data_IF_133545635235
#
_entry.id   IF_133545635235
#
_cell.length_a   1.000
_cell.length_b   1.000
_cell.length_c   1.000
_cell.angle_alpha   90.00
_cell.angle_beta   90.00
_cell.angle_gamma   90.00
#
_symmetry.space_group_name_H-M   'P 1'
#
loop_
_entity.id
_entity.type
_entity.pdbx_description
1 polymer ?
#
# COMPACT_ATOMS: atom_id res chain seq x y z
N UNK A 1 -20.00 -35.58 24.24
CA UNK A 1 -19.94 -33.87 23.80
C UNK A 1 -18.60 -33.40 23.88
N UNK A 2 -18.14 -33.25 22.72
CA UNK A 2 -16.70 -32.84 22.62
C UNK A 2 -16.78 -31.66 21.45
N UNK A 3 -17.32 -30.46 21.99
CA UNK A 3 -16.82 -29.59 21.10
C UNK A 3 -15.52 -29.15 20.74
N UNK A 4 -14.92 -29.66 20.14
CA UNK A 4 -13.24 -29.34 19.16
C UNK A 4 -13.65 -27.51 19.50
N UNK A 5 -12.76 -27.32 20.56
CA UNK A 5 -12.59 -25.41 20.07
C UNK A 5 -11.54 -25.19 18.37
N UNK A 6 -12.51 -25.36 17.65
CA UNK A 6 -11.65 -24.96 16.53
C UNK A 6 -10.73 -23.70 17.01
N UNK A 7 -9.54 -23.68 16.99
CA UNK A 7 -8.70 -22.40 17.07
C UNK A 7 -9.07 -21.39 15.65
N UNK A 8 -9.55 -20.38 16.06
CA UNK A 8 -10.04 -19.05 15.15
C UNK A 8 -8.82 -18.37 14.98
N UNK A 9 -7.40 -19.18 14.62
CA UNK A 9 -6.50 -18.62 14.70
C UNK A 9 -6.23 -19.03 12.85
N UNK A 10 -5.89 -18.07 12.61
CA UNK A 10 -5.71 -17.65 10.86
C UNK A 10 -6.58 -17.75 9.72
N UNK A 11 -7.68 -17.10 9.69
CA UNK A 11 -8.55 -17.10 8.79
C UNK A 11 -7.63 -16.04 7.85
N UNK A 12 -6.92 -16.31 6.62
CA UNK A 12 -6.02 -15.68 5.83
C UNK A 12 -6.67 -14.74 5.55
N UNK A 13 -7.27 -13.54 6.29
CA UNK A 13 -7.86 -12.55 5.56
C UNK A 13 -7.33 -11.62 4.67
N UNK A 14 -7.79 -11.98 3.20
CA UNK A 14 -6.96 -11.25 2.24
C UNK A 14 -7.09 -9.43 2.29
N UNK A 15 -6.31 -8.70 1.44
CA UNK A 15 -6.42 -7.30 0.69
C UNK A 15 -6.86 -6.81 0.00
N UNK A 16 -8.19 -6.71 0.08
CA UNK A 16 -8.69 -6.21 -1.35
C UNK A 16 -8.40 -4.85 -1.62
N UNK A 17 -8.55 -4.21 -2.87
CA UNK A 17 -8.43 -2.84 -3.11
C UNK A 17 -9.05 -1.52 -1.84
N UNK A 18 -10.56 -2.21 -1.54
CA UNK A 18 -10.75 -1.04 -0.40
C UNK A 18 -9.58 -1.29 0.89
N UNK A 19 -9.62 -2.41 1.24
CA UNK A 19 -8.45 -2.26 2.15
C UNK A 19 -7.22 -1.65 1.76
N UNK A 20 -6.88 -1.61 0.94
CA UNK A 20 -5.49 -0.65 0.56
C UNK A 20 -5.83 0.86 0.69
N UNK A 21 -6.92 0.96 -0.01
CA UNK A 21 -7.43 2.68 0.15
C UNK A 21 -7.41 3.24 1.53
N UNK A 22 -8.06 2.41 2.40
CA UNK A 22 -8.30 2.69 3.67
C UNK A 22 -7.00 2.94 4.29
N UNK A 23 -6.21 1.78 4.21
CA UNK A 23 -4.39 1.62 4.70
C UNK A 23 -3.87 2.91 4.30
N UNK A 24 -4.20 3.69 2.81
CA UNK A 24 -3.42 4.92 2.57
C UNK A 24 -3.68 5.81 3.05
N UNK A 25 -5.79 6.39 3.52
CA UNK A 25 -6.57 6.61 4.07
C UNK A 25 -5.25 6.94 5.56
N UNK A 26 -5.31 6.39 6.30
CA UNK A 26 -4.84 6.13 7.62
C UNK A 26 -3.42 6.16 7.53
N UNK A 27 -2.68 6.20 6.84
CA UNK A 27 -0.94 6.68 6.84
C UNK A 27 -0.89 7.95 6.39
N UNK A 28 -1.67 8.47 5.81
CA UNK A 28 -2.16 10.21 5.40
C UNK A 28 -2.24 11.09 6.75
N UNK A 29 -3.62 10.25 7.41
CA UNK A 29 -4.07 10.93 8.72
C UNK A 29 -3.19 11.13 10.08
N UNK A 30 -2.36 10.32 10.05
CA UNK A 30 -1.34 9.92 10.91
C UNK A 30 -0.09 10.93 10.74
N UNK A 31 0.13 11.95 12.05
CA UNK A 31 1.38 12.74 11.49
C UNK A 31 2.65 11.84 11.25
N UNK A 32 3.77 12.40 10.25
CA UNK A 32 4.56 11.53 10.08
C UNK A 32 6.03 12.11 11.13
N UNK A 33 5.64 12.87 11.71
CA UNK A 33 6.19 13.44 12.64
C UNK A 33 7.37 12.73 14.09
N UNK A 34 6.31 11.06 14.15
CA UNK A 34 7.00 10.04 14.70
C UNK A 34 7.55 9.32 14.15
N UNK A 35 7.91 9.28 12.45
CA UNK A 35 9.12 8.33 11.72
C UNK A 35 10.39 8.44 11.96
N UNK A 36 10.50 10.35 12.33
CA UNK A 36 12.08 10.34 13.04
C UNK A 36 12.74 10.26 14.09
N UNK A 37 12.31 9.13 14.95
CA UNK A 37 12.68 8.77 16.39
C UNK A 37 13.39 7.58 16.57
N UNK A 38 13.00 6.49 17.55
CA UNK A 38 13.99 4.98 18.01
C UNK A 38 12.46 4.43 17.55
N UNK A 39 13.17 2.91 17.95
CA UNK A 39 12.24 2.36 17.81
C UNK A 39 10.98 2.05 18.58
N UNK A 40 10.88 3.15 19.34
CA UNK A 40 9.25 3.20 20.41
C UNK A 40 8.44 3.82 19.53
N UNK A 41 9.00 5.25 19.15
CA UNK A 41 7.97 6.30 18.28
C UNK A 41 7.28 5.50 16.59
N UNK A 42 8.28 4.98 15.84
CA UNK A 42 8.16 4.07 14.94
C UNK A 42 7.16 2.85 15.61
N UNK A 43 7.21 2.16 16.20
CA UNK A 43 5.99 1.28 17.09
C UNK A 43 5.07 1.90 17.66
N UNK A 44 4.96 3.40 17.98
CA UNK A 44 3.55 4.25 18.13
C UNK A 44 3.38 4.45 16.84
N UNK A 45 4.06 4.93 15.85
CA UNK A 45 3.52 5.01 14.53
C UNK A 45 2.36 3.90 14.02
N UNK A 46 3.00 2.69 14.09
CA UNK A 46 2.37 2.12 13.48
C UNK A 46 0.67 1.69 14.01
N UNK A 47 0.84 2.06 15.54
CA UNK A 47 -0.24 1.65 16.61
C UNK A 47 -1.88 2.66 15.85
N UNK A 48 -1.16 3.58 15.86
CA UNK A 48 -1.76 5.09 15.30
C UNK A 48 -2.71 4.83 14.19
N UNK A 49 -2.01 4.09 13.08
CA UNK A 49 -2.17 3.80 11.81
C UNK A 49 -3.03 2.58 11.31
N UNK A 50 -2.65 1.55 12.64
CA UNK A 50 -3.90 0.51 12.70
C UNK A 50 -5.29 0.94 13.78
N UNK A 51 -5.30 2.22 14.41
CA UNK A 51 -6.03 2.38 15.16
C UNK A 51 -7.08 2.94 14.05
N UNK A 52 -6.53 4.10 13.21
CA UNK A 52 -7.37 5.40 12.25
C UNK A 52 -7.95 3.97 10.65
N UNK A 53 -7.15 3.21 11.01
CA UNK A 53 -7.00 1.82 9.75
C UNK A 53 -8.88 0.84 10.24
N UNK A 54 -8.51 0.58 11.31
CA UNK A 54 -9.74 -0.23 12.94
C UNK A 54 -10.99 0.58 12.81
N UNK A 55 -10.43 2.34 13.04
CA UNK A 55 -11.80 2.89 13.02
C UNK A 55 -12.61 3.07 11.72
N UNK A 56 -11.99 2.97 10.96
CA UNK A 56 -12.80 3.54 9.35
C UNK A 56 -13.15 1.82 8.69
N UNK A 57 -13.06 0.55 9.00
CA UNK A 57 -13.21 -0.54 8.46
C UNK A 57 -14.63 -1.07 9.33
N UNK A 58 -14.92 -2.12 8.92
CA UNK A 58 -15.94 -3.10 9.51
C UNK A 58 -15.15 -3.68 10.61
N UNK A 59 -16.00 -4.47 11.40
CA UNK A 59 -15.13 -5.39 12.39
C UNK A 59 -14.37 -6.33 12.32
N UNK A 60 -15.31 -7.54 10.76
CA UNK A 60 -14.51 -8.15 10.67
C UNK A 60 -13.37 -8.12 9.65
N UNK A 61 -13.56 -6.73 9.52
CA UNK A 61 -11.78 -6.36 7.98
C UNK A 61 -10.88 -6.13 9.52
N UNK A 62 -10.92 -6.04 10.79
CA UNK A 62 -10.04 -5.10 11.85
C UNK A 62 -8.56 -6.12 11.77
N UNK A 63 -7.64 -5.21 11.58
CA UNK A 63 -6.07 -5.86 11.50
C UNK A 63 -4.87 -5.22 12.88
N UNK A 64 -3.85 -5.98 13.00
CA UNK A 64 -2.91 -6.07 13.76
C UNK A 64 -1.83 -4.72 13.54
N UNK A 65 -1.45 -3.78 14.25
CA UNK A 65 -0.29 -2.91 13.49
C UNK A 65 0.62 -3.89 12.82
N UNK A 66 1.48 -5.12 13.09
CA UNK A 66 2.31 -5.73 12.29
C UNK A 66 1.58 -6.19 11.00
N UNK A 67 0.09 -6.35 11.11
CA UNK A 67 -0.19 -6.98 9.85
C UNK A 67 -0.28 -5.13 9.07
N UNK A 68 -0.87 -4.33 9.09
CA UNK A 68 -0.92 -3.19 8.98
C UNK A 68 0.42 -2.68 8.18
N UNK A 69 1.59 -2.48 9.19
CA UNK A 69 2.92 -2.28 8.63
C UNK A 69 3.57 -3.19 7.59
N UNK A 70 3.44 -5.01 7.74
CA UNK A 70 4.05 -5.41 6.63
C UNK A 70 2.81 -5.24 5.29
N UNK A 71 1.65 -5.21 5.35
CA UNK A 71 1.16 -4.66 4.31
C UNK A 71 1.41 -3.63 3.40
N UNK A 72 1.99 -2.53 4.18
CA UNK A 72 2.09 -1.10 3.88
C UNK A 72 3.10 -0.78 3.23
N UNK A 73 4.79 -1.66 4.16
CA UNK A 73 5.92 -2.05 3.19
C UNK A 73 5.88 -2.97 1.61
N UNK A 74 5.36 -3.74 1.83
CA UNK A 74 4.76 -4.14 0.44
C UNK A 74 4.21 -3.29 0.00
N UNK A 75 3.42 -2.93 -0.46
CA UNK A 75 2.45 -1.94 -1.31
C UNK A 75 3.36 -0.51 -1.59
N UNK A 76 3.64 0.04 -0.41
CA UNK A 76 4.79 1.40 -1.15
C UNK A 76 6.07 1.12 -1.54
N UNK A 77 6.74 -0.26 -1.63
CA UNK A 77 7.95 -1.20 -2.31
C UNK A 77 7.42 -0.83 -3.73
N UNK A 78 6.56 -1.36 -3.95
CA UNK A 78 5.53 -1.89 -5.56
C UNK A 78 5.27 -0.28 -5.94
N UNK A 79 4.51 0.69 -5.26
CA UNK A 79 4.40 1.94 -5.72
C UNK A 79 5.80 2.40 -6.09
N UNK A 80 6.68 2.93 -4.74
CA UNK A 80 7.86 3.24 -5.24
C UNK A 80 8.81 2.87 -6.64
N UNK A 81 8.68 1.44 -6.93
CA UNK A 81 9.12 1.04 -8.57
C UNK A 81 8.57 1.46 -9.26
N UNK A 82 6.91 1.29 -9.50
CA UNK A 82 5.98 1.82 -10.70
C UNK A 82 6.70 3.59 -10.69
N UNK A 83 6.18 3.83 -9.64
CA UNK A 83 6.66 5.39 -9.65
C UNK A 83 8.17 5.58 -10.32
N UNK A 84 9.22 5.59 -9.91
CA UNK A 84 10.09 5.38 -10.54
C UNK A 84 10.36 5.44 -11.98
N UNK A 85 9.59 3.99 -12.55
CA UNK A 85 8.86 3.78 -13.92
C UNK A 85 8.47 4.42 -14.79
N UNK A 86 7.53 5.29 -13.90
CA UNK A 86 6.74 6.26 -14.73
C UNK A 86 7.61 7.61 -14.65
N UNK A 87 8.28 8.14 -13.75
CA UNK A 87 9.21 9.21 -14.16
C UNK A 87 10.04 8.82 -15.22
N UNK A 88 10.90 7.64 -15.27
CA UNK A 88 11.63 6.97 -16.83
C UNK A 88 10.88 7.53 -18.08
N UNK A 89 9.60 6.86 -18.09
CA UNK A 89 8.75 7.38 -19.36
C UNK A 89 8.28 8.60 -19.38
N UNK A 90 8.27 9.40 -18.41
CA UNK A 90 7.82 10.88 -18.89
C UNK A 90 8.86 11.59 -18.99
N UNK A 91 10.33 11.46 -18.72
CA UNK A 91 11.44 12.12 -18.56
C UNK A 91 12.28 11.65 -20.42
N UNK A 92 11.66 10.36 -20.75
CA UNK A 92 12.12 9.78 -22.20
C UNK A 92 11.12 10.67 -23.21
N UNK A 93 9.56 10.70 -22.90
CA UNK A 93 8.93 11.59 -23.87
C UNK A 93 9.13 12.96 -23.51
N UNK A 94 9.35 14.12 -22.57
CA UNK A 94 9.78 15.03 -22.26
C UNK A 94 10.81 15.38 -22.98
N UNK A 95 11.73 14.36 -23.04
CA UNK A 95 13.02 14.71 -24.17
C UNK A 95 12.80 14.58 -25.77
N UNK A 96 12.16 13.93 -25.81
CA UNK A 96 11.47 14.05 -27.56
C UNK A 96 10.26 15.07 -28.14
N UNK A 97 9.92 15.76 -27.06
CA UNK A 97 9.19 16.88 -27.20
C UNK A 97 7.78 16.38 -27.40
N UNK A 98 7.39 15.00 -27.68
CA UNK A 98 6.52 14.51 -28.00
C UNK A 98 5.68 14.19 -26.31
N UNK A 99 4.30 15.42 -26.07
CA UNK A 99 3.05 14.84 -25.26
C UNK A 99 2.59 13.80 -25.41
N UNK A 100 2.35 12.61 -24.48
CA UNK A 100 2.06 11.25 -25.09
C UNK A 100 0.97 11.41 -24.04
N UNK A 101 -0.31 11.33 -24.63
CA UNK A 101 -1.69 10.96 -23.89
C UNK A 101 -1.31 9.87 -22.76
N UNK A 102 -0.45 8.85 -22.82
CA UNK A 102 -1.37 7.64 -21.95
C UNK A 102 0.56 7.06 -21.51
N UNK A 103 1.10 8.04 -20.86
CA UNK A 103 2.13 7.35 -19.90
C UNK A 103 1.93 6.46 -19.29
N UNK A 104 0.30 6.51 -18.10
CA UNK A 104 0.53 5.57 -17.53
C UNK A 104 0.12 4.20 -18.11
N UNK A 105 -0.30 4.01 -18.58
CA UNK A 105 -0.21 2.49 -19.61
C UNK A 105 0.95 1.92 -20.50
N UNK A 106 1.73 3.17 -20.94
CA UNK A 106 3.12 2.53 -21.25
C UNK A 106 4.30 2.13 -20.08
N UNK A 107 3.97 2.75 -19.09
CA UNK A 107 4.42 2.71 -17.68
C UNK A 107 4.12 0.87 -16.93
N UNK A 108 3.08 0.92 -16.94
CA UNK A 108 2.23 -0.21 -17.13
C UNK A 108 2.25 -1.30 -17.85
N UNK A 109 2.89 -1.20 -18.76
CA UNK A 109 3.52 -2.11 -19.88
C UNK A 109 5.01 -2.43 -19.14
N UNK A 110 6.03 -1.15 -18.92
CA UNK A 110 7.05 -1.48 -18.12
C UNK A 110 6.82 -2.21 -17.39
N UNK A 111 6.26 -1.85 -15.90
CA UNK A 111 6.16 -2.91 -15.17
C UNK A 111 5.94 -4.31 -15.53
N UNK A 112 5.29 -4.09 -16.08
CA UNK A 112 4.85 -6.38 -16.51
C UNK A 112 5.73 -6.74 -17.34
N UNK A 113 7.09 -6.22 -18.14
CA UNK A 113 7.47 -6.67 -18.40
C UNK A 113 9.29 -7.17 -17.86
N UNK A 114 9.27 -6.17 -17.30
CA UNK A 114 10.57 -5.72 -16.41
C UNK A 114 10.01 -6.68 -14.81
N UNK A 115 8.83 -6.71 -14.09
CA UNK A 115 8.91 -7.75 -12.97
C UNK A 115 8.19 -8.40 -13.34
N UNK A 116 7.67 -9.43 -14.66
CA UNK A 116 6.81 -10.22 -15.19
C UNK A 116 5.67 -10.13 -14.11
N UNK A 117 5.06 -9.54 -13.81
CA UNK A 117 3.63 -9.23 -13.24
C UNK A 117 2.63 -8.10 -13.32
N UNK A 118 1.50 -8.00 -13.30
CA UNK A 118 0.82 -6.83 -13.40
C UNK A 118 1.21 -5.54 -12.09
N UNK A 119 1.24 -4.56 -12.47
CA UNK A 119 0.76 -3.79 -11.21
C UNK A 119 -0.41 -3.20 -10.57
N UNK A 120 -0.60 -3.75 -9.46
CA UNK A 120 -2.15 -3.54 -8.54
C UNK A 120 -2.27 -2.99 -7.90
N UNK A 121 -1.46 -1.57 -8.12
CA UNK A 121 -1.19 -0.58 -6.76
C UNK A 121 -1.74 0.76 -7.04
N UNK A 122 -2.44 0.64 -8.49
CA UNK A 122 -2.51 2.34 -9.72
C UNK A 122 -3.18 3.11 -8.75
N UNK A 123 -4.71 2.38 -8.00
CA UNK A 123 -5.49 3.52 -7.66
C UNK A 123 -4.88 4.17 -6.57
N UNK A 124 -4.39 3.74 -5.36
CA UNK A 124 -2.93 3.40 -4.39
C UNK A 124 -2.08 4.59 -4.85
N UNK A 125 -1.36 4.55 -5.93
CA UNK A 125 -0.49 5.37 -6.32
C UNK A 125 -0.71 6.77 -6.64
N UNK A 126 -2.37 6.83 -7.39
CA UNK A 126 -2.54 8.48 -7.34
C UNK A 126 -2.81 8.76 -6.16
N UNK A 127 -3.33 8.69 -5.62
CA UNK A 127 -3.46 9.30 -3.90
C UNK A 127 -1.80 9.84 -3.14
N UNK A 128 -0.63 8.88 -3.49
CA UNK A 128 0.69 9.24 -2.86
C UNK A 128 1.39 9.73 -3.49
#
# INVERSE_FOLDING_TARGET
MDIGHANIGDIHLQWTEEDNLCLVNAWLNVPTDFVIGNENTARDFWNQVAEEYNANTADNRRRQPIQIKRRWSKMSSEILLFDGMWRRVDDAFTATGQYNQDLVSKSLEMYRLEQNQSFKFLNMWMFI
#
